data_IF_691042401792
#
_entry.id   IF_691042401792
#
_cell.length_a   1.000
_cell.length_b   1.000
_cell.length_c   1.000
_cell.angle_alpha   90.00
_cell.angle_beta   90.00
_cell.angle_gamma   90.00
#
_symmetry.space_group_name_H-M   'P 1'
#
loop_
_entity.id
_entity.type
_entity.pdbx_description
1 polymer ?
#
# COMPACT_ATOMS: atom_id res chain seq x y z
N UNK A 1 -11.91 25.11 -0.43
CA UNK A 1 -11.03 23.90 0.12
C UNK A 1 -10.32 23.99 1.23
N UNK A 2 -10.47 23.86 2.50
CA UNK A 2 -9.15 24.48 3.44
C UNK A 2 -8.05 23.67 3.59
N UNK A 3 -6.84 24.58 3.56
CA UNK A 3 -5.67 24.05 3.06
C UNK A 3 -5.41 23.14 4.58
N UNK A 4 -5.45 24.07 5.86
CA UNK A 4 -4.98 22.97 6.52
C UNK A 4 -5.66 21.47 6.63
N UNK A 5 -6.96 21.55 6.02
CA UNK A 5 -7.91 19.95 6.40
C UNK A 5 -7.31 19.01 5.15
N UNK A 6 -6.60 19.66 4.07
CA UNK A 6 -5.86 18.85 3.41
C UNK A 6 -4.54 18.36 3.94
N UNK A 7 -3.87 19.55 4.43
CA UNK A 7 -2.34 18.69 4.96
C UNK A 7 -2.67 17.72 6.09
N UNK A 8 -3.77 18.23 6.75
CA UNK A 8 -3.96 17.25 7.83
C UNK A 8 -3.84 16.04 7.67
N UNK A 9 -5.05 15.47 6.47
CA UNK A 9 -5.47 14.31 5.79
C UNK A 9 -4.10 13.40 4.90
N UNK A 10 -3.64 14.52 4.91
CA UNK A 10 -2.07 13.77 4.06
C UNK A 10 -1.24 12.91 5.60
N UNK A 11 -0.98 14.20 6.21
CA UNK A 11 -0.36 13.58 7.61
C UNK A 11 -0.80 12.64 7.61
N UNK A 12 -2.33 12.08 8.36
CA UNK A 12 -2.93 11.19 8.74
C UNK A 12 -2.59 9.99 7.27
N UNK A 13 -2.76 10.44 6.18
CA UNK A 13 -2.55 8.96 5.63
C UNK A 13 -1.12 8.15 5.50
N UNK A 14 -0.77 9.19 5.80
CA UNK A 14 1.18 9.33 5.78
C UNK A 14 1.99 8.42 7.09
N UNK A 15 0.71 8.58 8.20
CA UNK A 15 1.17 7.91 9.80
C UNK A 15 -0.18 6.24 9.32
N UNK A 16 -0.39 6.38 8.68
CA UNK A 16 -1.78 5.55 8.62
C UNK A 16 -1.22 3.91 8.37
N UNK A 17 -1.80 2.79 9.02
CA UNK A 17 -1.24 1.77 8.67
C UNK A 17 -1.29 1.51 7.35
N UNK A 18 -2.25 1.78 6.15
CA UNK A 18 -2.65 1.52 4.90
C UNK A 18 -1.51 1.61 4.24
N UNK A 19 -1.00 3.14 4.46
CA UNK A 19 -0.12 3.48 3.87
C UNK A 19 1.69 2.47 4.21
N UNK A 20 1.83 2.60 5.55
CA UNK A 20 2.60 1.42 6.22
C UNK A 20 2.52 0.23 5.00
N UNK A 21 1.49 -0.39 4.85
CA UNK A 21 1.49 -1.70 4.44
C UNK A 21 1.73 -1.54 2.87
N UNK A 22 1.46 -0.32 2.10
CA UNK A 22 1.14 0.19 0.96
C UNK A 22 2.73 -0.02 0.46
N UNK A 23 3.52 0.79 1.30
CA UNK A 23 5.10 0.96 0.57
C UNK A 23 5.93 -0.61 1.25
N UNK A 24 5.43 -1.48 2.31
CA UNK A 24 5.92 -2.63 2.23
C UNK A 24 5.31 -3.54 1.37
N UNK A 25 3.80 -3.14 0.28
CA UNK A 25 3.99 -4.35 -0.79
C UNK A 25 4.97 -3.53 -1.84
N UNK A 26 5.29 -2.14 -2.08
CA UNK A 26 6.26 -2.03 -3.04
C UNK A 26 7.80 -2.29 -3.21
N UNK A 27 7.78 -2.27 -2.03
CA UNK A 27 9.18 -3.27 -1.90
C UNK A 27 9.31 -4.20 -1.54
N UNK A 28 7.86 -5.47 -1.78
CA UNK A 28 8.11 -6.74 -1.80
C UNK A 28 7.59 -7.59 -3.40
N UNK A 29 7.51 -6.19 -4.34
CA UNK A 29 7.13 -6.47 -5.63
C UNK A 29 8.19 -7.00 -6.26
N UNK A 30 8.18 -8.01 -7.32
CA UNK A 30 9.55 -8.82 -8.09
C UNK A 30 8.87 -8.87 -9.25
N UNK A 31 9.66 -8.80 -9.87
CA UNK A 31 9.64 -8.29 -11.93
C UNK A 31 8.99 -10.24 -12.36
N UNK A 32 8.11 -9.76 -13.21
CA UNK A 32 7.51 -11.36 -13.60
C UNK A 32 7.03 -11.24 -15.18
N UNK A 33 6.64 -12.18 -15.68
CA UNK A 33 6.33 -12.05 -16.87
C UNK A 33 5.52 -10.85 -17.43
N UNK A 34 4.69 -10.74 -16.36
CA UNK A 34 3.33 -9.74 -16.50
C UNK A 34 3.52 -8.70 -15.95
N UNK A 35 4.66 -8.44 -15.44
CA UNK A 35 5.08 -6.89 -14.24
C UNK A 35 5.21 -7.22 -13.33
N UNK A 36 5.54 -6.15 -12.73
CA UNK A 36 5.91 -6.38 -10.88
C UNK A 36 4.74 -6.73 -10.08
N UNK A 37 4.69 -8.03 -9.59
CA UNK A 37 3.99 -8.69 -8.90
C UNK A 37 4.49 -8.94 -6.88
N UNK A 38 3.40 -9.21 -6.24
CA UNK A 38 3.65 -9.13 -4.96
C UNK A 38 3.67 -11.02 -5.13
N UNK A 39 4.12 -11.37 -4.73
CA UNK A 39 4.21 -12.75 -4.90
C UNK A 39 3.74 -13.56 -2.87
N UNK A 40 4.38 -12.74 -1.97
CA UNK A 40 3.59 -13.42 -0.79
C UNK A 40 2.08 -13.62 -0.72
N UNK A 41 2.20 -14.17 0.12
CA UNK A 41 0.97 -14.69 0.70
C UNK A 41 0.45 -13.90 1.33
N UNK A 42 -1.12 -13.46 2.11
CA UNK A 42 -1.46 -12.75 3.22
C UNK A 42 -0.53 -13.41 3.80
N UNK A 43 -1.08 -14.54 4.37
CA UNK A 43 -0.14 -15.33 5.73
C UNK A 43 1.46 -14.36 6.25
N UNK A 44 2.33 -14.80 4.83
CA UNK A 44 3.61 -14.30 4.85
C UNK A 44 3.25 -12.39 5.14
N UNK A 45 2.66 -11.88 4.62
CA UNK A 45 2.65 -10.64 4.74
C UNK A 45 2.16 -10.11 5.68
N UNK A 46 1.15 -11.30 6.73
CA UNK A 46 0.90 -10.57 7.88
C UNK A 46 1.95 -11.26 8.59
N UNK A 47 3.05 -11.77 8.63
CA UNK A 47 3.65 -11.88 9.53
C UNK A 47 5.02 -11.03 8.91
N UNK A 48 5.25 -10.32 7.67
CA UNK A 48 5.83 -9.24 7.77
C UNK A 48 6.07 -8.16 8.14
N UNK A 49 4.71 -7.99 7.96
CA UNK A 49 3.84 -6.24 8.77
C UNK A 49 3.79 -6.60 10.25
N UNK A 50 3.89 -7.78 10.85
CA UNK A 50 3.54 -7.88 12.50
C UNK A 50 2.01 -8.01 13.08
N UNK A 51 1.51 -8.41 12.11
CA UNK A 51 -0.43 -8.10 12.53
C UNK A 51 -0.72 -9.57 12.22
N UNK A 52 -2.08 -9.49 12.77
CA UNK A 52 -2.62 -10.95 12.75
C UNK A 52 -3.03 -10.68 11.24
N UNK A 53 -3.46 -11.60 10.25
CA UNK A 53 -4.43 -12.00 9.15
C UNK A 53 -5.68 -11.58 9.24
N UNK A 54 -6.47 -11.36 10.08
CA UNK A 54 -7.71 -10.86 10.51
C UNK A 54 -7.60 -9.09 10.28
N UNK A 55 -6.43 -8.84 11.25
CA UNK A 55 -6.28 -7.45 10.72
C UNK A 55 -5.79 -6.90 9.82
N UNK A 56 -4.88 -7.81 8.93
CA UNK A 56 -4.52 -7.30 7.56
C UNK A 56 -5.53 -7.44 6.64
N UNK A 57 -6.27 -8.19 6.62
CA UNK A 57 -7.38 -7.94 5.34
C UNK A 57 -8.42 -6.59 5.21
N UNK A 58 -8.57 -6.20 6.19
CA UNK A 58 -9.13 -4.63 6.33
C UNK A 58 -8.32 -3.40 5.40
N UNK A 59 -6.67 -3.95 5.93
CA UNK A 59 -6.11 -2.85 5.75
C UNK A 59 -5.79 -3.29 4.08
N UNK A 60 -5.53 -4.37 3.62
CA UNK A 60 -5.59 -4.78 2.19
C UNK A 60 -6.52 -4.12 1.56
N UNK A 61 -7.87 -4.45 1.63
CA UNK A 61 -9.13 -4.39 1.11
C UNK A 61 -9.19 -2.57 1.18
N UNK A 62 -9.41 -1.94 1.83
CA UNK A 62 -8.46 -0.21 1.87
C UNK A 62 -7.94 -0.12 0.38
N UNK A 63 -6.62 -0.83 0.61
CA UNK A 63 -6.06 -0.06 -0.61
C UNK A 63 -6.62 -0.64 -1.72
N UNK A 64 -7.11 -1.64 -1.79
CA UNK A 64 -7.87 -2.24 -3.26
C UNK A 64 -9.13 -1.12 -3.78
N UNK A 65 -9.52 -0.86 -2.32
CA UNK A 65 -10.70 -0.18 -2.64
C UNK A 65 -10.54 1.56 -3.01
N UNK A 66 -9.18 1.86 -2.47
CA UNK A 66 -8.78 3.15 -2.80
C UNK A 66 -8.13 3.15 -4.02
N UNK A 67 -7.70 2.11 -5.14
CA UNK A 67 -6.83 2.18 -5.99
C UNK A 67 -5.14 2.22 -6.15
N UNK A 68 -5.39 1.92 -4.72
CA UNK A 68 -3.57 1.92 -4.77
C UNK A 68 -2.75 0.40 -5.18
N UNK A 69 -3.82 -0.50 -5.21
CA UNK A 69 -3.32 -2.20 -5.02
C UNK A 69 -4.38 -2.50 -6.42
N UNK A 70 -4.23 -3.37 -6.70
CA UNK A 70 -4.96 -4.68 -7.77
C UNK A 70 -4.77 -5.71 -7.27
N UNK A 71 -5.95 -6.86 -7.07
CA UNK A 71 -5.63 -7.95 -6.72
C UNK A 71 -5.59 -9.02 -8.26
N UNK A 72 -4.76 -9.97 -8.71
CA UNK A 72 -5.11 -10.83 -9.70
C UNK A 72 -5.83 -12.01 -9.29
N UNK A 73 -6.83 -11.58 -10.47
CA UNK A 73 -7.81 -12.28 -10.87
C UNK A 73 -7.49 -14.19 -10.56
N UNK A 74 -6.60 -14.93 -11.37
CA UNK A 74 -6.75 -16.10 -11.70
C UNK A 74 -5.29 -16.62 -10.53
N UNK A 75 -4.45 -16.23 -10.15
CA UNK A 75 -3.87 -16.01 -9.22
C UNK A 75 -3.57 -15.56 -7.33
N UNK A 76 -2.80 -16.36 -6.42
CA UNK A 76 -2.60 -15.17 -5.87
C UNK A 76 -1.88 -14.27 -5.89
N UNK A 77 -2.05 -13.16 -5.43
CA UNK A 77 -1.42 -12.01 -5.85
C UNK A 77 -1.36 -10.76 -5.82
N UNK A 78 -0.67 -9.73 -5.12
CA UNK A 78 -1.03 -7.98 -5.98
C UNK A 78 -0.11 -7.20 -6.57
N UNK A 79 -0.69 -5.85 -7.06
CA UNK A 79 0.12 -5.56 -7.71
C UNK A 79 -0.21 -4.08 -7.76
N UNK A 80 0.75 -3.40 -7.11
CA UNK A 80 0.85 -1.73 -6.70
C UNK A 80 0.88 -1.26 -7.74
N UNK A 81 -0.52 -0.29 -7.85
CA UNK A 81 -0.55 0.35 -8.75
C UNK A 81 -0.16 1.26 -9.12
N UNK A 82 -0.16 2.32 -10.65
CA UNK A 82 0.71 3.23 -10.89
C UNK A 82 0.26 4.80 -9.81
N UNK A 83 -1.08 4.63 -8.94
CA UNK A 83 -1.84 5.43 -8.23
C UNK A 83 -1.24 5.01 -7.14
N UNK A 84 -1.07 3.92 -6.54
CA UNK A 84 -0.06 3.51 -5.13
C UNK A 84 0.94 4.02 -5.33
N UNK A 85 1.68 3.95 -6.40
CA UNK A 85 3.11 4.55 -6.23
C UNK A 85 3.39 5.77 -6.38
N UNK A 86 2.53 6.62 -7.34
CA UNK A 86 2.52 8.16 -6.98
C UNK A 86 2.22 8.04 -5.38
N UNK A 87 1.55 8.03 -4.80
CA UNK A 87 1.08 8.11 -3.36
C UNK A 87 2.16 7.78 -2.69
N UNK A 88 3.33 7.03 -2.55
CA UNK A 88 4.11 6.82 -2.33
C UNK A 88 4.94 7.63 -2.16
N UNK A 89 5.79 7.82 -3.65
CA UNK A 89 6.29 9.29 -3.73
C UNK A 89 6.58 10.39 -3.36
N UNK A 90 4.56 10.95 -3.58
CA UNK A 90 3.94 11.97 -3.13
C UNK A 90 4.31 12.19 -1.62
N UNK A 91 4.28 11.18 -0.46
CA UNK A 91 4.31 10.88 0.73
C UNK A 91 5.64 10.83 1.20
N UNK A 92 6.43 10.63 1.20
CA UNK A 92 8.08 10.23 0.74
C UNK A 92 8.21 11.59 0.65
N UNK A 93 8.33 12.09 -0.64
CA UNK A 93 8.44 13.58 -0.58
C UNK A 93 8.25 14.55 0.39
N UNK A 94 6.98 14.42 0.94
CA UNK A 94 6.51 15.21 2.36
C UNK A 94 7.11 15.07 3.58
N UNK A 95 7.90 13.77 3.57
CA UNK A 95 8.31 13.23 4.99
C UNK A 95 9.81 13.86 4.59
N UNK A 96 10.31 13.89 3.65
CA UNK A 96 11.83 14.59 3.46
C UNK A 96 11.67 16.18 3.56
N UNK A 97 10.89 17.15 3.51
CA UNK A 97 10.28 18.46 3.54
C UNK A 97 10.42 18.54 5.22
N UNK A 98 9.60 17.57 5.82
CA UNK A 98 9.32 17.63 6.95
C UNK A 98 10.90 17.53 7.93
#
# INVERSE_FOLDING_TARGET
MDYLNAQRGLVNLFTSDSFRLLCLLEELQANTREGKRVRESQEEIAELFHVSKGKLNPLMQSLVASGCIEKYRARSGYTVTQLGTQVIELLGHLETLA
#
